data_IF_988254063490
#
_entry.id   IF_988254063490
#
_cell.length_a   1.000
_cell.length_b   1.000
_cell.length_c   1.000
_cell.angle_alpha   90.00
_cell.angle_beta   90.00
_cell.angle_gamma   90.00
#
_symmetry.space_group_name_H-M   'P 1'
#
loop_
_entity.id
_entity.type
_entity.pdbx_description
1 polymer ?
#
# COMPACT_ATOMS: atom_id res chain seq x y z
N UNK A 1 5.40 -21.46 14.34
CA UNK A 1 4.47 -19.88 15.45
C UNK A 1 4.97 -19.11 14.21
N UNK A 2 3.78 -18.12 13.86
CA UNK A 2 4.06 -16.59 13.48
C UNK A 2 4.75 -15.58 14.48
N UNK A 3 5.98 -15.83 14.14
CA UNK A 3 6.88 -14.53 14.50
C UNK A 3 6.31 -13.44 13.90
N UNK A 4 5.32 -12.50 14.96
CA UNK A 4 4.96 -11.07 14.53
C UNK A 4 5.76 -10.16 15.19
N UNK A 5 5.95 -8.93 13.94
CA UNK A 5 6.64 -8.39 14.04
C UNK A 5 5.33 -7.00 12.62
N UNK A 6 5.56 -5.69 13.45
CA UNK A 6 5.23 -5.11 12.26
C UNK A 6 6.16 -3.04 13.11
N UNK A 7 6.28 -2.43 11.41
CA UNK A 7 6.74 -1.14 11.86
C UNK A 7 5.30 -0.29 11.94
N UNK A 8 5.25 0.74 12.48
CA UNK A 8 4.31 1.87 12.51
C UNK A 8 3.98 2.47 10.83
N UNK A 9 5.26 2.21 10.19
CA UNK A 9 5.15 2.72 8.55
C UNK A 9 4.28 1.74 8.00
N UNK A 10 4.67 0.07 8.26
CA UNK A 10 3.70 -0.63 7.82
C UNK A 10 2.36 -0.81 8.03
N UNK A 11 2.21 -0.12 9.26
CA UNK A 11 0.82 -0.29 10.23
C UNK A 11 -0.24 0.83 9.58
N UNK A 12 0.72 1.74 9.30
CA UNK A 12 -0.16 3.32 8.63
C UNK A 12 -0.16 3.13 7.21
N UNK A 13 0.71 2.55 6.47
CA UNK A 13 -0.07 2.17 5.24
C UNK A 13 -0.57 0.93 4.99
N UNK A 14 -1.11 -0.04 5.58
CA UNK A 14 -2.03 -0.78 5.84
C UNK A 14 -3.10 -0.27 6.04
N UNK A 15 -3.49 0.82 6.67
CA UNK A 15 -4.95 1.17 7.23
C UNK A 15 -4.93 2.20 5.91
N UNK A 16 -4.14 3.21 5.55
CA UNK A 16 -4.24 3.83 4.48
C UNK A 16 -5.11 2.84 3.10
N UNK A 17 -4.11 1.83 2.72
CA UNK A 17 -4.71 1.07 1.50
C UNK A 17 -6.53 0.64 1.79
N UNK A 18 -6.67 0.11 3.26
CA UNK A 18 -7.67 0.09 3.47
C UNK A 18 -8.86 0.61 3.57
N UNK A 19 -8.84 1.81 3.78
CA UNK A 19 -9.13 3.24 4.36
C UNK A 19 -9.60 3.79 2.42
N UNK A 20 -8.98 3.84 1.71
CA UNK A 20 -8.84 4.15 0.00
C UNK A 20 -9.69 3.26 -0.62
N UNK A 21 -9.31 1.42 0.01
CA UNK A 21 -9.76 0.88 -0.96
C UNK A 21 -11.46 0.68 -0.81
N UNK A 22 -11.75 0.74 1.04
CA UNK A 22 -13.25 1.21 0.61
C UNK A 22 -13.96 1.92 0.37
N UNK A 23 -13.20 3.63 0.10
CA UNK A 23 -13.77 5.04 -0.39
C UNK A 23 -13.87 4.53 -1.95
N UNK A 24 -12.84 3.85 -2.77
CA UNK A 24 -12.98 3.69 -3.89
C UNK A 24 -14.39 2.37 -3.93
N UNK A 25 -14.44 1.34 -3.43
CA UNK A 25 -15.55 0.85 -3.00
C UNK A 25 -17.01 1.02 -3.29
N UNK A 26 -16.80 2.22 -2.32
CA UNK A 26 -18.56 2.93 -1.83
C UNK A 26 -18.59 3.87 -3.29
N UNK A 27 -17.73 4.83 -3.41
CA UNK A 27 -17.97 5.03 -5.02
C UNK A 27 -18.42 4.31 -6.31
N UNK A 28 -18.05 3.13 -6.15
CA UNK A 28 -17.87 2.25 -7.40
C UNK A 28 -19.12 1.80 -7.17
N UNK A 29 -19.82 1.52 -6.05
CA UNK A 29 -21.12 0.73 -6.00
C UNK A 29 -21.81 2.53 -6.15
N UNK A 30 -21.82 3.21 -5.27
CA UNK A 30 -22.56 4.18 -5.84
C UNK A 30 -23.44 4.93 -6.62
N UNK A 31 -22.05 4.48 -7.60
CA UNK A 31 -22.48 4.89 -8.89
C UNK A 31 -22.95 4.26 -9.73
N UNK A 32 -22.94 2.84 -9.41
CA UNK A 32 -23.69 1.90 -10.34
C UNK A 32 -25.07 1.60 -10.18
N UNK A 33 -25.61 1.52 -8.58
CA UNK A 33 -26.79 1.66 -7.97
C UNK A 33 -27.89 3.00 -8.36
N UNK A 34 -26.92 4.09 -8.51
CA UNK A 34 -27.38 5.51 -9.37
C UNK A 34 -27.44 5.07 -10.52
N UNK A 35 -26.07 5.37 -10.82
CA UNK A 35 -27.06 4.52 -13.13
C UNK A 35 -28.10 3.71 -13.29
N UNK A 36 -28.26 2.50 -12.38
CA UNK A 36 -29.11 1.95 -12.81
C UNK A 36 -30.49 2.30 -12.53
N UNK A 37 -30.82 3.40 -11.52
CA UNK A 37 -31.96 3.88 -11.00
C UNK A 37 -32.45 5.29 -12.64
N UNK A 38 -31.48 5.46 -13.15
CA UNK A 38 -31.10 6.78 -13.81
C UNK A 38 -31.30 6.65 -15.17
N UNK A 39 -30.74 5.07 -15.73
CA UNK A 39 -31.17 4.43 -17.26
C UNK A 39 -32.86 4.17 -17.44
N UNK A 40 -32.71 3.91 -16.14
CA UNK A 40 -35.14 3.70 -16.03
C UNK A 40 -35.68 5.09 -16.41
N UNK A 41 -34.81 6.44 -16.30
CA UNK A 41 -35.38 7.70 -16.16
C UNK A 41 -35.04 8.66 -16.99
N UNK A 42 -34.76 7.76 -18.19
CA UNK A 42 -34.49 8.74 -19.63
C UNK A 42 -33.28 10.48 -19.32
N UNK A 43 -33.01 10.27 -18.38
CA UNK A 43 -32.18 12.04 -17.65
C UNK A 43 -31.12 11.79 -18.31
N UNK A 44 -30.76 13.10 -19.14
CA UNK A 44 -29.38 13.40 -19.93
C UNK A 44 -28.16 13.84 -18.80
N UNK A 45 -28.67 14.18 -17.95
CA UNK A 45 -27.58 14.25 -16.52
C UNK A 45 -28.01 14.19 -15.58
N UNK A 46 -28.06 13.11 -14.60
CA UNK A 46 -28.60 12.55 -13.61
C UNK A 46 -27.82 12.77 -12.08
N UNK A 47 -26.66 13.36 -12.49
CA UNK A 47 -26.06 14.30 -11.26
C UNK A 47 -26.42 15.40 -11.02
N UNK A 48 -26.39 16.58 -11.88
CA UNK A 48 -27.02 17.87 -11.83
C UNK A 48 -27.71 17.72 -11.17
N UNK A 49 -29.19 16.33 -11.14
CA UNK A 49 -30.65 16.47 -10.41
C UNK A 49 -30.21 15.89 -9.07
N UNK A 50 -29.38 15.26 -8.71
CA UNK A 50 -29.43 14.95 -7.72
C UNK A 50 -28.66 15.89 -6.46
N UNK A 51 -27.41 16.11 -7.77
CA UNK A 51 -26.75 17.32 -6.85
C UNK A 51 -27.50 18.49 -6.54
N UNK A 52 -28.48 19.03 -7.09
CA UNK A 52 -29.62 20.08 -6.81
C UNK A 52 -30.40 19.76 -5.95
N UNK A 53 -30.86 18.60 -5.52
CA UNK A 53 -31.35 18.24 -3.85
C UNK A 53 -30.67 18.46 -2.89
N UNK A 54 -29.39 18.65 -3.02
CA UNK A 54 -28.30 19.26 -2.15
C UNK A 54 -27.73 20.15 -1.71
N UNK A 55 -28.45 21.11 -2.67
CA UNK A 55 -27.96 22.91 -3.12
C UNK A 55 -26.70 22.91 -3.74
N UNK A 56 -26.20 21.80 -4.14
CA UNK A 56 -24.86 21.81 -4.91
C UNK A 56 -25.16 22.11 -6.68
N UNK A 57 -24.45 22.69 -6.94
CA UNK A 57 -24.43 22.97 -9.01
C UNK A 57 -23.50 22.64 -9.55
N UNK A 58 -24.18 21.40 -10.34
CA UNK A 58 -22.91 20.55 -11.08
C UNK A 58 -23.71 20.68 -12.65
N UNK A 59 -22.92 20.91 -13.49
CA UNK A 59 -23.05 20.85 -14.92
C UNK A 59 -21.87 20.07 -16.01
N UNK A 60 -23.00 19.53 -16.65
CA UNK A 60 -22.44 18.61 -17.99
C UNK A 60 -21.28 17.40 -17.40
N UNK A 61 -21.45 16.79 -16.72
CA UNK A 61 -20.59 15.75 -16.00
C UNK A 61 -21.64 14.41 -15.84
N UNK A 62 -20.59 13.37 -17.47
CA UNK A 62 -20.95 12.05 -17.24
C UNK A 62 -20.86 11.50 -16.14
N UNK A 63 -21.59 10.15 -15.95
CA UNK A 63 -21.48 9.11 -14.53
C UNK A 63 -20.03 8.54 -14.88
N UNK A 64 -19.76 8.09 -16.41
CA UNK A 64 -18.32 7.78 -16.83
C UNK A 64 -16.97 8.54 -16.87
N UNK A 65 -17.76 9.22 -16.84
CA UNK A 65 -16.51 10.59 -16.40
C UNK A 65 -16.03 11.17 -14.77
N UNK A 66 -16.85 10.77 -13.89
CA UNK A 66 -16.65 10.39 -12.94
C UNK A 66 -16.40 9.51 -12.38
N UNK A 67 -16.50 8.22 -12.83
CA UNK A 67 -15.78 6.83 -12.56
C UNK A 67 -14.36 6.94 -13.17
N UNK A 68 -14.08 6.96 -14.30
CA UNK A 68 -12.60 6.91 -14.48
C UNK A 68 -12.13 7.78 -13.90
N UNK A 69 -12.50 9.20 -13.34
CA UNK A 69 -11.56 9.80 -12.80
C UNK A 69 -11.56 9.41 -11.74
N UNK A 70 -12.24 8.98 -11.04
CA UNK A 70 -12.40 8.38 -9.60
C UNK A 70 -11.31 7.25 -9.68
N UNK A 71 -11.29 6.42 -10.75
CA UNK A 71 -9.87 5.18 -10.96
C UNK A 71 -9.02 5.91 -10.68
N UNK A 72 -8.53 6.84 -11.69
CA UNK A 72 -7.41 6.85 -12.13
C UNK A 72 -6.87 7.79 -10.86
N UNK A 73 -8.26 9.09 -9.78
CA UNK A 73 -7.65 9.36 -8.89
C UNK A 73 -6.98 8.39 -7.50
N UNK A 74 -7.72 7.29 -7.56
CA UNK A 74 -7.28 6.31 -6.65
C UNK A 74 -6.15 5.55 -7.00
N UNK A 75 -5.62 4.99 -8.20
CA UNK A 75 -4.50 4.54 -8.66
C UNK A 75 -3.20 5.29 -8.72
N UNK A 76 -3.33 6.63 -8.73
CA UNK A 76 -2.36 7.85 -8.56
C UNK A 76 -2.07 8.32 -6.61
N UNK A 77 -3.41 8.09 -6.06
CA UNK A 77 -3.41 8.13 -4.68
C UNK A 77 -2.63 6.90 -4.15
N UNK A 78 -2.98 5.77 -4.43
CA UNK A 78 -2.64 4.09 -3.76
C UNK A 78 -0.87 4.52 -4.26
N UNK A 79 -0.73 4.69 -5.99
CA UNK A 79 0.96 4.55 -5.67
C UNK A 79 1.95 5.13 -5.14
N UNK A 80 0.93 6.65 -5.05
CA UNK A 80 1.39 7.77 -3.88
C UNK A 80 1.84 7.66 -2.41
N UNK A 81 0.95 6.59 -2.03
CA UNK A 81 1.09 6.41 -0.63
C UNK A 81 2.32 4.89 -0.88
N UNK A 82 2.61 3.58 -1.61
CA UNK A 82 3.77 3.15 -1.87
C UNK A 82 4.94 3.96 -1.30
N UNK A 83 5.17 5.19 -1.92
CA UNK A 83 6.28 6.02 -2.16
C UNK A 83 6.79 7.13 -0.94
N UNK A 84 5.22 7.21 -0.20
CA UNK A 84 5.50 7.58 0.90
C UNK A 84 5.67 6.36 2.79
N UNK A 85 5.41 5.31 1.74
CA UNK A 85 5.62 4.23 2.94
C UNK A 85 7.11 3.53 3.07
N UNK A 86 7.54 4.12 1.95
CA UNK A 86 9.08 4.07 1.64
C UNK A 86 9.94 5.11 2.40
N UNK A 87 9.47 5.92 2.37
CA UNK A 87 9.95 7.24 3.13
C UNK A 87 9.78 7.23 4.81
N UNK A 88 8.78 7.08 4.77
CA UNK A 88 8.53 6.78 6.53
C UNK A 88 9.08 5.09 6.78
N UNK A 89 9.67 4.26 5.95
CA UNK A 89 10.40 3.53 6.33
C UNK A 89 11.87 3.30 6.33
N UNK A 90 12.29 4.57 6.02
CA UNK A 90 13.39 5.28 5.65
C UNK A 90 13.69 5.79 7.02
N UNK A 91 12.74 6.47 7.42
CA UNK A 91 12.53 7.30 8.26
C UNK A 91 12.41 7.12 9.95
N UNK A 92 11.94 5.57 9.33
CA UNK A 92 12.33 4.70 11.14
C UNK A 92 13.23 3.80 11.43
N UNK A 93 14.14 3.84 10.24
CA UNK A 93 15.48 2.54 10.54
C UNK A 93 16.34 2.60 11.24
N UNK A 94 16.84 3.98 11.52
CA UNK A 94 17.54 4.63 12.66
C UNK A 94 17.57 3.90 13.65
N UNK A 95 16.24 4.21 13.97
CA UNK A 95 15.49 4.31 15.57
C UNK A 95 15.81 2.80 15.41
N UNK A 96 14.92 1.95 14.42
CA UNK A 96 15.34 0.45 14.79
C UNK A 96 16.35 -0.26 14.77
N UNK A 97 17.46 0.26 14.00
CA UNK A 97 18.90 -0.62 13.56
C UNK A 97 19.75 -0.17 14.26
N UNK A 98 19.87 1.31 14.70
CA UNK A 98 20.78 2.10 14.71
C UNK A 98 21.85 2.47 14.21
N UNK A 99 21.50 2.31 12.83
CA UNK A 99 22.41 2.55 11.62
C UNK A 99 21.75 3.51 10.45
N UNK A 100 22.83 4.27 9.99
CA UNK A 100 22.40 5.28 9.33
C UNK A 100 22.08 4.23 7.22
N UNK A 101 20.76 5.16 7.14
CA UNK A 101 20.44 4.73 5.98
C UNK A 101 20.97 5.24 4.27
N UNK A 102 21.49 3.90 4.05
CA UNK A 102 22.57 4.52 2.28
C UNK A 102 21.86 4.42 1.30
N UNK A 103 21.79 5.22 0.78
CA UNK A 103 21.05 5.25 -0.33
C UNK A 103 22.17 6.51 -1.48
N UNK A 104 22.41 5.82 -2.58
CA UNK A 104 22.63 6.94 -3.44
C UNK A 104 22.07 6.96 -4.67
N UNK A 105 22.55 8.22 -5.61
CA UNK A 105 21.93 8.81 -6.92
C UNK A 105 21.54 7.36 -7.79
N UNK A 106 20.29 7.61 -7.89
CA UNK A 106 19.60 6.92 -9.26
C UNK A 106 19.25 5.34 -8.56
N UNK A 107 19.49 5.17 -7.07
CA UNK A 107 18.71 3.58 -6.75
C UNK A 107 17.51 3.51 -6.62
N UNK A 108 16.70 2.82 -7.14
CA UNK A 108 15.35 2.11 -6.68
C UNK A 108 15.46 2.11 -5.18
N UNK A 109 13.70 2.16 -4.96
CA UNK A 109 13.72 2.35 -3.13
C UNK A 109 13.60 0.73 -3.00
N UNK A 110 13.71 -0.64 -4.03
CA UNK A 110 14.15 -2.04 -3.43
C UNK A 110 15.66 -2.01 -3.23
N UNK A 111 16.50 -1.44 -4.83
CA UNK A 111 17.95 -1.22 -4.28
C UNK A 111 18.45 -0.57 -3.06
N UNK A 112 17.98 0.55 -2.41
CA UNK A 112 17.94 0.88 -1.41
C UNK A 112 18.16 0.15 -0.19
N UNK A 113 16.42 -0.34 -0.07
CA UNK A 113 16.43 -1.36 0.80
C UNK A 113 17.31 -3.15 1.07
N UNK A 114 17.79 -3.19 -0.16
CA UNK A 114 18.41 -4.50 -0.09
C UNK A 114 19.95 -4.00 0.64
N UNK A 115 20.19 -2.70 0.38
CA UNK A 115 21.60 -2.62 1.05
C UNK A 115 21.44 -2.05 2.63
N UNK A 116 20.50 -1.83 2.87
CA UNK A 116 19.99 -1.22 4.14
C UNK A 116 19.54 -2.67 4.86
N UNK A 117 18.80 -3.30 4.26
CA UNK A 117 18.82 -4.67 5.47
C UNK A 117 18.91 -5.86 4.85
N UNK A 118 19.23 -7.35 6.43
CA UNK A 118 19.86 -8.45 5.91
C UNK A 118 19.65 -8.94 4.76
N UNK A 119 18.73 -8.56 3.79
CA UNK A 119 18.06 -9.04 2.76
C UNK A 119 18.75 -8.74 1.76
N UNK A 120 19.36 -9.82 0.82
CA UNK A 120 19.95 -9.49 -0.58
C UNK A 120 18.56 -9.33 -1.62
N UNK A 121 19.11 -8.98 -2.86
CA UNK A 121 18.39 -8.88 -3.84
C UNK A 121 17.32 -10.11 -4.37
N UNK A 122 18.50 -10.96 -4.38
CA UNK A 122 17.87 -12.62 -4.33
C UNK A 122 16.46 -12.59 -3.48
N UNK A 123 16.74 -12.29 -2.68
CA UNK A 123 15.74 -12.50 -1.28
C UNK A 123 14.23 -11.49 -1.07
N UNK A 124 14.54 -10.24 -1.89
CA UNK A 124 13.18 -9.60 -2.22
C UNK A 124 12.68 -10.18 -3.67
N UNK A 125 13.36 -10.68 -4.48
CA UNK A 125 12.85 -10.99 -5.65
C UNK A 125 12.28 -12.43 -5.61
N UNK A 126 12.54 -13.18 -4.66
CA UNK A 126 12.12 -14.50 -4.27
C UNK A 126 11.08 -14.31 -3.38
N UNK A 127 10.98 -13.38 -2.87
CA UNK A 127 9.75 -12.93 -1.90
C UNK A 127 8.27 -12.65 -2.34
N UNK A 128 8.66 -11.42 -3.67
CA UNK A 128 7.38 -10.57 -4.37
C UNK A 128 7.79 -11.54 -5.48
N UNK A 129 8.07 -11.95 -6.35
CA UNK A 129 8.46 -12.67 -8.02
C UNK A 129 8.42 -11.56 -8.50
N UNK A 130 8.93 -11.56 -9.94
CA UNK A 130 9.61 -10.86 -11.27
C UNK A 130 7.99 -10.12 -11.14
N UNK A 131 7.13 -11.29 -11.63
CA UNK A 131 5.91 -10.46 -12.19
C UNK A 131 5.61 -9.47 -10.95
N UNK A 132 4.86 -9.58 -9.90
CA UNK A 132 4.80 -8.73 -8.84
C UNK A 132 5.73 -7.05 -9.21
N UNK A 133 6.88 -7.27 -9.36
CA UNK A 133 7.28 -6.33 -9.84
C UNK A 133 7.33 -6.26 -10.99
N UNK A 134 7.27 -6.38 -11.80
CA UNK A 134 6.66 -6.31 -13.16
C UNK A 134 5.15 -5.14 -13.10
N UNK A 135 4.68 -5.83 -12.50
CA UNK A 135 3.12 -5.24 -12.28
C UNK A 135 3.38 -3.76 -11.68
N UNK A 136 4.00 -3.52 -10.54
CA UNK A 136 3.92 -2.26 -9.28
C UNK A 136 5.30 -1.40 -10.31
N UNK A 137 5.58 -1.78 -11.57
CA UNK A 137 5.91 -1.11 -12.44
C UNK A 137 5.24 -0.85 -13.41
N UNK A 138 4.53 -1.51 -13.92
CA UNK A 138 3.25 -1.27 -15.18
C UNK A 138 2.50 -0.24 -14.01
N UNK A 139 2.15 -0.53 -13.01
CA UNK A 139 0.91 0.91 -12.50
C UNK A 139 1.95 1.99 -12.04
N UNK A 140 3.39 2.20 -11.69
CA UNK A 140 4.14 3.41 -11.99
C UNK A 140 4.04 4.42 -13.30
N UNK A 141 3.82 3.26 -14.02
CA UNK A 141 4.04 3.69 -15.58
C UNK A 141 2.88 4.67 -15.54
N UNK A 142 1.34 3.42 -15.14
CA UNK A 142 -0.04 3.69 -15.27
C UNK A 142 -0.43 5.43 -14.49
N UNK A 143 0.52 5.78 -12.85
CA UNK A 143 0.73 6.61 -12.71
C UNK A 143 1.31 7.94 -12.98
N UNK A 144 2.15 8.07 -13.71
CA UNK A 144 2.49 8.84 -14.65
C UNK A 144 1.94 9.63 -15.59
N UNK A 145 1.43 8.83 -15.92
CA UNK A 145 0.71 9.28 -17.66
C UNK A 145 -0.72 9.48 -17.18
N UNK A 146 -1.17 9.29 -15.75
CA UNK A 146 -2.14 9.95 -15.24
C UNK A 146 -1.96 11.39 -14.68
N UNK A 147 -0.62 11.50 -13.63
CA UNK A 147 -0.23 12.34 -13.26
C UNK A 147 0.57 13.78 -13.93
N UNK A 148 0.92 13.25 -15.77
CA UNK A 148 1.89 14.30 -16.11
C UNK A 148 1.46 13.55 -17.38
N UNK A 149 0.01 14.22 -17.84
CA UNK A 149 -0.40 13.51 -18.85
C UNK A 149 0.23 14.38 -20.46
N UNK A 150 1.27 13.52 -20.84
CA UNK A 150 1.68 13.24 -22.50
C UNK A 150 1.75 12.25 -23.33
N UNK A 151 1.82 12.83 -24.51
CA UNK A 151 1.89 11.23 -25.51
C UNK A 151 2.69 10.02 -25.08
N UNK A 152 3.96 11.06 -24.63
CA UNK A 152 4.98 9.90 -24.44
C UNK A 152 4.65 9.23 -23.29
N UNK A 153 4.28 9.28 -22.22
CA UNK A 153 3.98 8.90 -21.00
C UNK A 153 2.83 7.89 -21.01
N UNK A 154 1.84 8.44 -21.91
CA UNK A 154 0.98 7.16 -21.77
C UNK A 154 1.31 5.87 -23.53
N UNK A 155 2.25 6.50 -24.02
CA UNK A 155 2.72 5.32 -25.07
C UNK A 155 3.28 4.46 -24.52
N UNK A 156 4.20 4.91 -23.29
CA UNK A 156 5.15 3.85 -22.41
C UNK A 156 4.71 2.77 -21.58
N UNK A 157 3.71 3.64 -20.92
CA UNK A 157 2.18 2.41 -19.80
C UNK A 157 1.60 1.71 -21.42
N UNK A 158 1.23 2.21 -22.46
CA UNK A 158 0.70 1.19 -23.52
C UNK A 158 1.68 0.26 -24.03
N UNK A 159 2.90 0.35 -23.94
CA UNK A 159 4.20 -0.31 -24.75
C UNK A 159 4.57 -1.42 -23.56
N UNK A 160 4.37 -0.73 -22.57
CA UNK A 160 4.68 -1.75 -21.22
C UNK A 160 3.94 -2.74 -20.88
N UNK A 161 2.64 -2.70 -21.24
CA UNK A 161 1.64 -3.74 -20.76
C UNK A 161 1.60 -4.52 -22.11
N UNK A 162 1.95 -4.29 -23.16
CA UNK A 162 1.73 -5.08 -24.41
C UNK A 162 2.99 -5.74 -24.56
N UNK A 163 4.08 -5.64 -24.03
CA UNK A 163 5.25 -5.99 -23.89
C UNK A 163 5.51 -7.24 -22.10
N UNK A 164 4.63 -7.06 -21.64
CA UNK A 164 4.86 -8.00 -20.57
C UNK A 164 3.66 -8.17 -19.90
N UNK A 165 2.87 -8.39 -20.93
CA UNK A 165 1.08 -9.12 -20.79
C UNK A 165 0.93 -10.17 -19.95
N UNK A 166 1.70 -11.12 -20.23
CA UNK A 166 1.88 -12.55 -19.90
C UNK A 166 2.29 -12.58 -18.05
N UNK A 167 3.29 -12.03 -17.37
CA UNK A 167 3.93 -11.88 -16.44
C UNK A 167 2.69 -10.63 -15.85
N UNK A 168 2.54 -10.45 -16.24
CA UNK A 168 1.02 -8.89 -15.41
C UNK A 168 -0.11 -9.75 -15.33
N UNK A 169 -0.31 -10.78 -16.26
CA UNK A 169 -1.71 -11.81 -16.44
C UNK A 169 -1.22 -12.72 -15.05
N UNK A 170 -0.16 -13.44 -14.93
CA UNK A 170 -0.09 -14.39 -14.04
C UNK A 170 -0.19 -14.13 -13.01
N UNK A 171 0.15 -12.58 -12.26
CA UNK A 171 0.29 -12.47 -11.00
C UNK A 171 -1.35 -12.17 -10.41
N UNK A 172 -2.20 -11.64 -11.29
CA UNK A 172 -3.49 -11.82 -11.20
C UNK A 172 -4.08 -13.09 -11.48
N UNK A 173 -4.31 -13.98 -11.97
CA UNK A 173 -4.58 -15.42 -11.82
C UNK A 173 -3.82 -16.16 -10.43
N UNK A 174 -2.77 -15.48 -9.91
CA UNK A 174 -2.48 -16.00 -8.59
C UNK A 174 -3.47 -14.95 -7.19
N UNK A 175 -4.09 -14.48 -7.52
CA UNK A 175 -5.10 -13.43 -6.62
C UNK A 175 -6.04 -13.88 -6.77
N UNK A 176 -6.72 -14.27 -8.35
CA UNK A 176 -8.28 -15.02 -8.50
C UNK A 176 -8.74 -13.80 -8.74
N UNK A 177 -8.33 -13.37 -9.85
CA UNK A 177 -8.22 -12.02 -10.29
C UNK A 177 -8.65 -12.27 -12.01
N UNK A 178 -9.65 -12.08 -12.67
CA UNK A 178 -9.51 -12.52 -14.15
C UNK A 178 -9.84 -11.11 -14.93
N UNK A 179 -9.64 -9.76 -14.52
CA UNK A 179 -10.25 -8.81 -15.22
C UNK A 179 -9.29 -7.84 -15.78
N UNK A 180 -7.87 -8.33 -14.69
CA UNK A 180 -7.05 -6.94 -14.29
C UNK A 180 -5.37 -7.92 -14.53
N UNK A 181 -4.57 -7.39 -14.58
CA UNK A 181 -4.44 -5.61 -15.06
C UNK A 181 -5.29 -4.82 -16.69
N UNK A 182 -5.70 -3.97 -16.57
CA UNK A 182 -5.55 -3.74 -17.89
C UNK A 182 -5.07 -2.22 -18.47
N UNK A 183 -5.42 -2.19 -19.54
CA UNK A 183 -4.36 -1.22 -20.26
C UNK A 183 -4.38 0.41 -19.75
N UNK A 184 -4.06 0.83 -19.72
CA UNK A 184 -4.00 2.44 -19.01
C UNK A 184 -5.50 3.30 -19.86
N UNK A 185 -5.75 2.83 -20.70
CA UNK A 185 -6.88 3.67 -21.43
C UNK A 185 -8.63 2.77 -20.64
N UNK A 186 -8.50 1.88 -20.29
CA UNK A 186 -9.69 0.71 -19.56
C UNK A 186 -9.33 0.68 -18.42
N UNK A 187 -8.58 1.28 -17.48
CA UNK A 187 -8.92 1.66 -16.20
C UNK A 187 -9.87 0.85 -15.52
N UNK A 188 -10.14 0.44 -14.85
CA UNK A 188 -11.24 -0.24 -14.05
C UNK A 188 -11.25 -0.20 -12.11
N UNK A 189 -12.22 -0.38 -11.86
CA UNK A 189 -12.16 -0.56 -10.19
C UNK A 189 -11.39 -1.80 -9.88
N UNK A 190 -11.23 -2.53 -10.73
CA UNK A 190 -10.45 -4.34 -10.31
C UNK A 190 -9.33 -4.00 -10.02
N UNK A 191 -8.41 -2.79 -11.11
CA UNK A 191 -7.35 -2.40 -10.98
C UNK A 191 -7.05 -2.11 -9.79
N UNK A 192 -7.99 -0.69 -8.89
CA UNK A 192 -7.47 -0.52 -7.78
C UNK A 192 -7.46 -1.73 -6.75
N UNK A 193 -8.55 -2.62 -6.35
CA UNK A 193 -8.01 -3.76 -5.86
C UNK A 193 -6.97 -4.50 -5.95
N UNK A 194 -6.56 -4.45 -7.45
CA UNK A 194 -5.40 -5.27 -7.79
C UNK A 194 -4.13 -4.83 -7.12
N UNK A 195 -4.04 -3.44 -7.45
CA UNK A 195 -2.41 -2.48 -6.81
C UNK A 195 -2.75 -2.61 -5.51
N UNK A 196 -4.04 -2.43 -5.01
CA UNK A 196 -4.21 -2.56 -3.52
C UNK A 196 -3.15 -3.72 -2.72
N UNK A 197 -3.83 -4.70 -3.65
CA UNK A 197 -2.59 -6.05 -3.28
C UNK A 197 -1.58 -6.36 -3.61
N UNK A 198 -0.99 -6.13 -4.20
CA UNK A 198 0.27 -6.01 -4.46
C UNK A 198 0.97 -4.93 -3.58
N UNK A 199 0.54 -3.73 -3.25
CA UNK A 199 1.10 -3.01 -2.60
C UNK A 199 0.92 -3.27 -0.91
N UNK A 200 -0.04 -4.16 -0.76
CA UNK A 200 -0.07 -4.84 0.72
C UNK A 200 1.18 -6.07 0.21
N UNK A 201 0.90 -6.92 -0.53
CA UNK A 201 1.73 -7.90 -0.68
C UNK A 201 3.54 -7.18 -0.16
N UNK A 202 3.77 -6.35 -1.05
CA UNK A 202 5.17 -5.19 -1.08
C UNK A 202 5.77 -5.30 0.27
N UNK A 203 4.41 -4.01 1.00
CA UNK A 203 4.48 -3.37 1.95
C UNK A 203 4.98 -4.75 3.71
N UNK A 204 4.40 -5.76 3.22
CA UNK A 204 4.51 -7.08 3.84
C UNK A 204 6.27 -7.82 3.75
N UNK A 205 6.44 -7.60 2.55
CA UNK A 205 7.79 -8.28 2.57
C UNK A 205 8.76 -7.19 2.55
N UNK A 206 8.71 -5.93 3.01
CA UNK A 206 9.42 -4.82 3.46
C UNK A 206 9.67 -4.88 4.88
N UNK A 207 7.97 -5.02 5.58
CA UNK A 207 8.41 -4.76 6.57
C UNK A 207 8.74 -6.21 7.59
N UNK A 208 8.79 -7.27 6.42
CA UNK A 208 9.92 -8.43 7.51
C UNK A 208 11.07 -8.13 6.98
N UNK A 209 11.58 -7.60 6.58
CA UNK A 209 12.71 -7.34 6.33
C UNK A 209 13.59 -6.04 7.27
N UNK A 210 12.66 -5.49 7.71
CA UNK A 210 13.07 -4.24 8.98
C UNK A 210 13.00 -4.90 9.96
N UNK A 211 12.78 -5.81 10.68
CA UNK A 211 12.48 -6.68 11.68
C UNK A 211 13.94 -6.51 12.18
N UNK A 212 14.71 -6.35 12.96
CA UNK A 212 16.01 -6.54 13.53
C UNK A 212 15.98 -6.96 14.71
N UNK A 213 15.52 -7.80 15.21
CA UNK A 213 15.83 -9.41 15.81
C UNK A 213 15.12 -9.29 17.49
N UNK A 214 15.48 -10.38 18.03
CA UNK A 214 14.95 -10.29 19.15
C UNK A 214 15.97 -9.56 20.23
N UNK A 215 17.47 -9.60 19.60
CA UNK A 215 18.47 -8.73 20.66
C UNK A 215 18.26 -7.67 20.60
N UNK A 216 18.01 -6.64 19.17
CA UNK A 216 18.22 -5.33 18.92
C UNK A 216 16.93 -4.81 19.82
N UNK A 217 15.41 -5.79 19.69
CA UNK A 217 14.36 -4.94 20.45
C UNK A 217 14.44 -5.06 22.20
N UNK A 218 15.07 -5.89 22.41
CA UNK A 218 15.64 -6.11 24.02
C UNK A 218 16.21 -4.82 24.38
N UNK A 219 17.48 -4.45 23.54
CA UNK A 219 17.90 -3.07 23.69
C UNK A 219 16.88 -1.79 23.78
N UNK A 220 16.17 -1.98 22.79
CA UNK A 220 15.01 -0.77 22.43
C UNK A 220 13.93 -0.59 23.58
N UNK A 221 13.51 -1.51 24.43
CA UNK A 221 12.62 -1.95 25.52
C UNK A 221 13.38 -0.69 26.41
N UNK A 222 12.34 0.08 26.47
CA UNK A 222 12.56 1.14 27.82
C UNK A 222 12.69 0.33 28.99
N UNK A 223 14.21 1.15 29.88
CA UNK A 223 14.19 0.65 30.83
C UNK A 223 13.12 0.76 31.92
N UNK A 224 13.01 2.32 31.87
CA UNK A 224 11.72 2.94 32.39
C UNK A 224 10.16 3.50 31.85
N UNK A 225 9.19 2.77 31.42
CA UNK A 225 7.96 3.35 31.76
C UNK A 225 7.48 4.24 32.55
N UNK A 226 6.35 5.25 32.39
CA UNK A 226 6.36 6.76 32.79
C UNK A 226 4.97 5.79 33.84
N UNK A 227 5.29 6.90 34.80
CA UNK A 227 4.71 6.03 35.83
C UNK A 227 5.21 4.46 36.88
N UNK A 228 5.89 4.68 37.48
CA UNK A 228 6.52 3.02 37.89
C UNK A 228 5.66 2.45 38.41
N UNK A 229 5.70 1.08 37.57
CA UNK A 229 4.74 -0.07 38.25
C UNK A 229 5.53 -0.49 39.74
N UNK A 230 4.96 -0.58 41.20
CA UNK A 230 5.67 -0.79 41.89
C UNK A 230 6.37 -1.84 42.46
N UNK A 231 5.56 -2.92 41.26
CA UNK A 231 5.96 -4.26 41.12
C UNK A 231 7.00 -4.68 39.95
N UNK A 232 7.85 -5.91 40.31
CA UNK A 232 8.51 -6.61 39.26
C UNK A 232 7.86 -6.99 37.90
N UNK A 233 6.74 -7.73 38.80
CA UNK A 233 5.91 -8.52 36.96
C UNK A 233 5.00 -7.71 36.88
N UNK A 234 4.34 -6.35 37.32
CA UNK A 234 3.59 -5.12 36.90
C UNK A 234 4.63 -4.57 35.34
N UNK A 235 6.20 -3.91 36.03
CA UNK A 235 7.08 -3.94 34.96
C UNK A 235 7.37 -4.10 33.70
N UNK A 236 7.04 -6.19 34.12
CA UNK A 236 7.58 -6.85 33.26
C UNK A 236 6.18 -6.85 32.15
N UNK A 237 5.42 -6.84 32.97
CA UNK A 237 3.96 -6.71 31.86
C UNK A 237 4.05 -5.44 30.76
N UNK A 238 4.50 -4.08 31.32
CA UNK A 238 4.41 -2.79 30.74
C UNK A 238 5.60 -3.21 29.67
N UNK A 239 6.25 -3.55 29.69
CA UNK A 239 7.33 -3.96 28.86
C UNK A 239 6.98 -4.93 27.72
N UNK A 240 6.48 -5.89 28.10
CA UNK A 240 5.32 -6.53 27.15
C UNK A 240 4.02 -5.96 26.24
N UNK A 241 3.87 -5.08 27.05
CA UNK A 241 2.51 -3.80 26.57
C UNK A 241 3.12 -3.32 25.49
N UNK A 242 4.51 -2.68 25.96
CA UNK A 242 5.14 -2.16 24.85
C UNK A 242 5.63 -2.60 23.59
N UNK A 243 6.43 -3.86 23.74
CA UNK A 243 6.48 -4.56 22.42
C UNK A 243 5.42 -4.61 21.53
N UNK A 244 3.90 -5.03 22.22
CA UNK A 244 2.89 -5.26 21.27
C UNK A 244 2.27 -3.86 20.88
N UNK A 245 2.40 -2.88 21.60
CA UNK A 245 1.91 -1.89 20.98
C UNK A 245 2.80 -0.86 20.09
N UNK A 246 3.84 -1.17 20.13
CA UNK A 246 5.07 -0.75 19.14
C UNK A 246 5.03 -1.71 17.57
N UNK A 247 5.50 -2.60 18.28
CA UNK A 247 5.39 -3.63 17.31
C UNK A 247 4.39 -4.52 16.79
N UNK A 248 3.36 -4.84 17.56
CA UNK A 248 2.39 -6.11 17.28
C UNK A 248 3.03 -7.00 17.69
N UNK A 249 3.89 -7.26 18.49
CA UNK A 249 4.68 -8.55 18.77
C UNK A 249 4.02 -9.20 19.89
N UNK A 250 3.62 -10.19 19.19
CA UNK A 250 2.83 -11.47 20.20
C UNK A 250 3.35 -12.09 21.62
N UNK A 251 2.79 -12.18 22.39
CA UNK A 251 3.56 -12.23 24.32
C UNK A 251 4.32 -13.12 23.94
N UNK A 252 4.23 -14.45 23.50
CA UNK A 252 5.23 -16.28 23.37
C UNK A 252 6.72 -15.21 22.49
N UNK A 253 6.97 -14.45 21.57
CA UNK A 253 7.79 -13.46 21.29
C UNK A 253 8.65 -12.64 22.13
N UNK A 254 7.72 -11.52 22.46
CA UNK A 254 7.80 -10.52 23.67
C UNK A 254 8.19 -11.59 25.10
N UNK A 255 8.27 -12.68 25.63
CA UNK A 255 8.71 -12.80 26.77
C UNK A 255 10.20 -13.41 26.20
N UNK A 256 10.72 -13.88 24.92
CA UNK A 256 11.31 -14.68 24.87
C UNK A 256 12.65 -13.13 24.43
N UNK A 257 11.98 -12.10 23.95
CA UNK A 257 13.03 -10.76 23.85
C UNK A 257 13.66 -10.17 25.56
N UNK A 258 12.38 -10.29 26.43
CA UNK A 258 12.68 -9.84 27.52
C UNK A 258 13.38 -10.88 28.67
N UNK A 259 13.77 -11.93 28.25
CA UNK A 259 14.74 -12.84 29.07
C UNK A 259 16.11 -13.10 28.72
N UNK A 260 16.23 -12.03 27.56
CA UNK A 260 17.82 -11.47 26.81
C UNK A 260 18.04 -10.60 27.74
#
# INVERSE_FOLDING_TARGET
MKDTFSTAAFRSFKKFVGELTAVAAGTYVGLQEVSASIDGLGLADPWEILAEKHGVKLCGIKSERVLRSAIRLNIVSLYSGIDLFFSDTRSQFHALHGKVWVQYDGDTPFMALARNTGSSKQLHESRLGLERITSLDYYRLVRNSIAHPSGEAESAAKQFYLDNRDLLTSTAIAYGMKSVPRPVDDLSFHDIKYLARLALDLATAVDKDLDPGDDRLAILVPTTISRLPRSSERLHNARKGWLSVTFGIQSARAERILSI
#
